data_IF_712757003071
#
_entry.id   IF_712757003071
#
_cell.length_a   1.000
_cell.length_b   1.000
_cell.length_c   1.000
_cell.angle_alpha   90.00
_cell.angle_beta   90.00
_cell.angle_gamma   90.00
#
_symmetry.space_group_name_H-M   'P 1'
#
loop_
_entity.id
_entity.type
_entity.pdbx_description
1 polymer ?
#
# COMPACT_ATOMS: atom_id res chain seq x y z
N UNK A 1 48.18 44.65 -23.40
CA UNK A 1 47.74 45.16 -22.16
C UNK A 1 46.05 44.08 -22.32
N UNK A 2 45.90 43.19 -21.23
CA UNK A 2 44.66 42.69 -20.77
C UNK A 2 44.19 43.00 -19.53
N UNK A 3 42.63 43.57 -19.52
CA UNK A 3 42.05 44.41 -19.15
C UNK A 3 42.04 43.61 -17.90
N UNK A 4 41.94 44.60 -16.50
CA UNK A 4 41.66 44.43 -15.29
C UNK A 4 40.18 44.10 -15.29
N UNK A 5 39.73 43.02 -14.84
CA UNK A 5 38.22 42.87 -14.26
C UNK A 5 38.47 43.72 -12.82
N UNK A 6 37.23 44.74 -12.84
CA UNK A 6 37.52 45.35 -11.57
C UNK A 6 36.73 44.65 -10.18
N UNK A 7 36.77 44.76 -9.28
CA UNK A 7 36.29 44.10 -8.39
C UNK A 7 35.06 43.59 -8.06
N UNK A 8 33.81 44.56 -8.95
CA UNK A 8 32.46 44.14 -9.45
C UNK A 8 32.06 43.29 -9.78
N UNK A 9 32.98 42.89 -10.90
CA UNK A 9 33.10 42.22 -12.04
C UNK A 9 32.96 40.56 -11.21
N UNK A 10 34.43 40.58 -10.64
CA UNK A 10 34.20 39.04 -9.69
C UNK A 10 33.42 38.66 -8.52
N UNK A 11 32.71 39.89 -7.99
CA UNK A 11 31.37 39.82 -6.76
C UNK A 11 30.46 39.31 -7.93
N UNK A 12 30.01 40.03 -8.66
CA UNK A 12 28.68 39.19 -9.85
C UNK A 12 28.95 38.15 -9.93
N UNK A 13 30.52 37.74 -10.73
CA UNK A 13 30.32 36.55 -10.75
C UNK A 13 30.41 35.07 -9.79
N UNK A 14 30.75 36.08 -8.87
CA UNK A 14 30.50 34.82 -7.67
C UNK A 14 29.11 34.91 -6.88
N UNK A 15 28.34 35.69 -7.29
CA UNK A 15 26.98 35.57 -6.96
C UNK A 15 26.06 34.67 -7.43
N UNK A 16 26.61 34.96 -9.16
CA UNK A 16 25.40 34.45 -10.70
C UNK A 16 25.95 32.69 -10.00
N UNK A 17 27.51 32.51 -9.61
CA UNK A 17 27.58 31.10 -9.29
C UNK A 17 26.80 30.37 -8.29
N UNK A 18 27.11 31.33 -7.60
CA UNK A 18 26.38 31.14 -5.85
C UNK A 18 24.68 30.49 -6.30
N UNK A 19 24.01 31.35 -7.00
CA UNK A 19 22.63 31.63 -7.15
C UNK A 19 22.22 30.10 -8.51
N UNK A 20 22.97 29.65 -9.53
CA UNK A 20 23.12 28.70 -10.10
C UNK A 20 23.40 27.21 -9.57
N UNK A 21 24.75 27.36 -8.37
CA UNK A 21 24.69 26.07 -7.68
C UNK A 21 23.20 26.02 -6.75
N UNK A 22 22.67 27.26 -6.09
CA UNK A 22 22.05 26.71 -5.12
C UNK A 22 20.48 26.40 -5.98
N UNK A 23 19.93 27.10 -6.62
CA UNK A 23 19.01 26.63 -8.19
C UNK A 23 19.23 25.30 -8.90
N UNK A 24 20.50 24.88 -9.34
CA UNK A 24 20.41 23.09 -9.48
C UNK A 24 20.59 22.19 -7.99
N UNK A 25 20.35 22.51 -7.04
CA UNK A 25 20.80 21.96 -6.04
C UNK A 25 19.25 21.77 -5.11
N UNK A 26 18.70 23.00 -5.70
CA UNK A 26 16.84 22.93 -5.02
C UNK A 26 15.98 22.22 -6.17
N UNK A 27 16.58 22.51 -7.43
CA UNK A 27 15.25 21.66 -8.52
C UNK A 27 15.72 20.16 -8.88
N UNK A 28 17.48 19.85 -8.67
CA UNK A 28 17.77 18.54 -9.12
C UNK A 28 18.55 17.86 -7.68
N UNK A 29 18.03 17.31 -6.34
CA UNK A 29 18.68 17.23 -5.39
C UNK A 29 19.68 15.73 -5.50
N UNK A 30 20.57 16.17 -5.98
CA UNK A 30 22.23 15.25 -6.47
C UNK A 30 21.67 13.40 -6.16
N UNK A 31 21.84 12.66 -6.58
CA UNK A 31 21.67 11.51 -6.16
C UNK A 31 22.39 10.92 -5.04
N UNK A 32 23.67 11.81 -4.38
CA UNK A 32 24.32 11.48 -3.12
C UNK A 32 23.65 12.25 -2.07
N UNK A 33 22.74 13.27 -2.35
CA UNK A 33 22.28 13.44 -1.04
C UNK A 33 21.43 12.84 -0.45
N UNK A 34 19.96 11.92 -1.54
CA UNK A 34 19.35 11.02 -1.52
C UNK A 34 19.97 10.11 -1.05
N UNK A 35 20.85 9.44 -1.02
CA UNK A 35 21.39 8.10 -0.49
C UNK A 35 21.97 8.45 0.89
N UNK A 36 22.14 9.82 1.10
CA UNK A 36 22.64 10.24 2.99
C UNK A 36 21.49 10.47 3.40
N UNK A 37 20.76 10.67 2.93
CA UNK A 37 19.30 10.98 3.65
C UNK A 37 18.48 9.55 4.14
N UNK A 38 18.60 9.03 3.27
CA UNK A 38 18.06 7.49 3.31
C UNK A 38 18.99 6.66 4.45
N UNK A 39 20.51 6.88 4.14
CA UNK A 39 21.33 6.12 5.37
C UNK A 39 21.15 6.79 6.46
N UNK A 40 21.05 8.44 6.83
CA UNK A 40 20.71 8.44 8.00
C UNK A 40 19.50 8.24 8.08
N UNK A 41 18.31 8.58 7.96
CA UNK A 41 16.68 7.86 8.35
C UNK A 41 17.16 6.64 8.76
N UNK A 42 17.78 5.75 8.07
CA UNK A 42 17.93 4.13 8.16
C UNK A 42 18.32 4.00 9.43
N UNK A 43 19.75 4.97 9.75
CA UNK A 43 20.38 4.76 10.68
C UNK A 43 19.61 5.95 12.29
N UNK A 44 18.76 6.26 11.73
CA UNK A 44 17.64 7.35 13.13
C UNK A 44 17.03 5.80 13.53
N UNK A 45 16.60 4.90 12.87
CA UNK A 45 15.55 4.03 13.01
C UNK A 45 16.33 3.01 13.56
N UNK A 46 17.55 2.46 12.97
CA UNK A 46 17.90 1.79 13.80
C UNK A 46 18.31 1.99 15.22
N UNK A 47 18.94 3.04 15.68
CA UNK A 47 19.11 4.10 16.73
C UNK A 47 18.42 3.72 18.37
N UNK A 48 16.58 4.16 17.04
CA UNK A 48 15.31 4.05 17.92
C UNK A 48 14.96 3.11 18.15
N UNK A 49 15.69 1.70 17.73
CA UNK A 49 15.40 0.49 18.19
C UNK A 49 14.31 -0.28 17.60
N UNK A 50 14.03 -1.76 18.22
CA UNK A 50 13.01 -2.17 18.01
C UNK A 50 11.88 -1.23 18.39
N UNK A 51 10.77 -0.87 17.39
CA UNK A 51 9.55 -0.85 18.09
C UNK A 51 8.12 -1.90 18.19
N UNK A 52 7.88 -1.62 19.24
CA UNK A 52 7.00 -2.70 20.01
C UNK A 52 5.80 -2.45 19.19
N UNK A 53 4.77 -3.41 18.55
CA UNK A 53 3.56 -3.04 18.03
C UNK A 53 2.49 -2.85 18.78
N UNK A 54 1.64 -2.08 18.62
CA UNK A 54 0.33 -2.20 19.67
C UNK A 54 -0.35 -3.17 20.13
N UNK A 55 -0.58 -3.40 21.09
CA UNK A 55 -1.08 -4.52 21.72
C UNK A 55 -2.29 -4.91 20.98
N UNK A 56 -2.81 -6.60 20.97
CA UNK A 56 -4.07 -6.41 19.64
C UNK A 56 -4.05 -6.48 18.46
N UNK A 57 -2.84 -5.88 17.88
CA UNK A 57 -2.43 -5.50 16.15
C UNK A 57 -1.70 -6.88 16.18
N UNK A 58 -1.92 -7.89 15.23
CA UNK A 58 -1.69 -8.93 14.52
C UNK A 58 -1.41 -8.40 12.66
N UNK A 59 -0.65 -8.97 12.26
CA UNK A 59 -0.20 -9.08 10.89
C UNK A 59 -0.46 -10.55 10.71
N UNK A 60 -1.15 -10.80 9.60
CA UNK A 60 -1.11 -11.92 9.05
C UNK A 60 -0.47 -11.77 7.51
N UNK A 61 0.95 -11.94 7.27
CA UNK A 61 1.43 -12.03 6.49
C UNK A 61 0.95 -12.89 5.12
N UNK A 62 1.07 -12.46 3.86
CA UNK A 62 1.22 -13.70 3.24
C UNK A 62 2.12 -13.30 2.31
N UNK A 63 3.25 -14.20 2.09
CA UNK A 63 4.44 -13.94 1.68
C UNK A 63 4.77 -15.53 1.29
N UNK A 64 6.15 -15.26 0.46
CA UNK A 64 6.54 -16.45 -0.46
C UNK A 64 6.77 -17.79 0.67
N UNK A 65 6.87 -17.56 1.82
CA UNK A 65 7.09 -18.63 2.92
C UNK A 65 5.42 -19.42 3.19
N UNK A 66 4.32 -18.20 2.83
CA UNK A 66 3.31 -18.61 2.73
C UNK A 66 2.99 -19.49 1.90
N UNK A 67 3.48 -18.98 0.31
CA UNK A 67 2.86 -20.05 -0.89
C UNK A 67 4.14 -20.77 -0.84
N UNK A 68 5.03 -21.01 -0.79
CA UNK A 68 5.99 -22.31 -0.57
C UNK A 68 5.17 -23.38 0.49
N UNK A 69 4.50 -23.10 1.60
CA UNK A 69 4.13 -23.88 2.58
C UNK A 69 2.69 -24.60 1.90
N UNK A 70 2.14 -23.58 1.19
CA UNK A 70 0.92 -24.46 0.52
C UNK A 70 1.51 -25.17 -0.55
N UNK A 71 2.42 -24.97 -1.49
CA UNK A 71 2.88 -25.94 -1.86
C UNK A 71 3.37 -27.02 -1.60
N UNK A 72 3.89 -27.38 -0.54
CA UNK A 72 4.80 -28.25 0.39
C UNK A 72 3.49 -28.98 0.87
N UNK A 73 2.21 -28.29 0.88
CA UNK A 73 0.83 -29.06 1.49
C UNK A 73 0.47 -29.89 0.35
N UNK A 74 0.12 -29.55 -0.91
CA UNK A 74 -0.05 -30.06 -2.39
C UNK A 74 0.25 -31.04 -2.68
N UNK A 75 2.07 -31.49 -2.32
CA UNK A 75 2.39 -32.73 -2.76
C UNK A 75 2.27 -33.61 -1.71
N UNK A 76 1.22 -33.43 0.05
CA UNK A 76 0.99 -34.81 0.34
C UNK A 76 -0.39 -35.27 0.22
N UNK A 77 -0.31 -36.87 0.37
CA UNK A 77 -1.29 -37.45 -0.05
C UNK A 77 -2.65 -37.02 1.05
N UNK A 78 -2.30 -36.66 2.32
CA UNK A 78 -3.55 -36.36 3.51
C UNK A 78 -3.19 -35.15 3.63
N UNK A 79 -3.26 -33.95 2.79
CA UNK A 79 -3.23 -32.29 2.56
C UNK A 79 -4.64 -32.27 3.43
N UNK A 80 -4.70 -31.27 4.21
CA UNK A 80 -6.26 -30.35 4.71
C UNK A 80 -6.62 -30.27 3.46
N UNK A 81 -7.85 -30.08 3.72
CA UNK A 81 -8.88 -29.60 2.58
C UNK A 81 -8.49 -28.18 2.49
N UNK A 82 -8.79 -27.33 3.58
CA UNK A 82 -7.88 -25.34 3.91
C UNK A 82 -7.07 -25.44 2.81
N UNK A 83 -6.12 -26.40 2.99
CA UNK A 83 -4.62 -26.01 2.08
C UNK A 83 -4.63 -25.82 0.60
N UNK A 84 -5.28 -26.83 0.60
CA UNK A 84 -5.39 -26.98 -1.59
C UNK A 84 -5.38 -25.10 -1.83
N UNK A 85 -4.62 -25.25 -3.26
CA UNK A 85 -4.67 -23.77 -3.79
C UNK A 85 -3.85 -22.72 -3.17
N UNK A 86 -3.04 -22.89 -2.03
CA UNK A 86 -2.25 -21.98 -1.17
C UNK A 86 -1.56 -21.62 -1.85
N UNK A 87 -0.77 -22.77 -2.90
CA UNK A 87 0.50 -22.49 -3.42
C UNK A 87 0.76 -21.03 -4.56
N UNK A 88 -0.39 -20.25 -4.93
CA UNK A 88 0.11 -19.38 -5.95
C UNK A 88 -0.91 -18.48 -5.94
N UNK A 89 -0.92 -16.96 -5.40
CA UNK A 89 -1.81 -16.00 -5.73
C UNK A 89 -2.23 -15.89 -7.39
N UNK A 90 -3.44 -15.59 -7.58
CA UNK A 90 -4.53 -15.29 -6.43
C UNK A 90 -5.09 -16.41 -5.37
N UNK A 91 -5.06 -16.18 -4.52
CA UNK A 91 -5.85 -17.46 -3.81
C UNK A 91 -7.31 -17.61 -3.87
N UNK A 92 -8.14 -18.35 -4.04
CA UNK A 92 -9.51 -18.13 -4.54
C UNK A 92 -10.49 -17.68 -3.04
N UNK A 93 -11.48 -17.17 -3.36
CA UNK A 93 -11.93 -16.08 -2.59
C UNK A 93 -12.62 -17.00 -1.23
N UNK A 94 -12.87 -18.66 -1.29
CA UNK A 94 -13.13 -19.33 -1.01
C UNK A 94 -11.91 -19.72 0.47
N UNK A 95 -10.74 -19.42 0.20
CA UNK A 95 -9.34 -19.76 1.20
C UNK A 95 -9.52 -18.32 2.05
N UNK A 96 -10.06 -17.19 1.75
CA UNK A 96 -10.25 -15.98 2.34
C UNK A 96 -11.53 -16.48 3.63
N UNK A 97 -12.54 -17.15 2.80
CA UNK A 97 -13.58 -17.78 3.58
C UNK A 97 -13.00 -18.04 5.37
N UNK A 98 -12.48 -19.15 4.86
CA UNK A 98 -11.62 -20.13 5.73
C UNK A 98 -11.06 -19.06 6.17
N UNK A 99 -10.27 -18.22 6.08
CA UNK A 99 -9.43 -17.41 7.03
C UNK A 99 -10.09 -16.82 7.90
N UNK A 100 -10.88 -16.04 7.40
CA UNK A 100 -12.08 -15.46 8.05
C UNK A 100 -12.39 -15.84 9.17
N UNK A 101 -13.16 -17.38 8.87
CA UNK A 101 -13.77 -17.83 9.71
C UNK A 101 -12.57 -18.55 11.33
N UNK A 102 -11.38 -18.72 11.09
CA UNK A 102 -10.09 -19.36 11.96
C UNK A 102 -9.59 -17.98 13.16
N UNK A 103 -9.84 -16.74 12.05
CA UNK A 103 -9.43 -15.59 12.95
C UNK A 103 -10.93 -14.95 13.73
N UNK A 104 -11.52 -14.95 13.47
CA UNK A 104 -12.97 -14.61 14.17
C UNK A 104 -13.05 -15.76 15.16
N UNK A 105 -12.74 -16.97 14.69
CA UNK A 105 -12.71 -18.57 15.81
C UNK A 105 -11.53 -18.28 17.20
N UNK A 106 -10.74 -17.56 16.74
CA UNK A 106 -9.14 -17.60 17.65
C UNK A 106 -9.67 -16.20 18.16
N UNK A 107 -11.30 -15.13 18.30
CA UNK A 107 -11.28 -14.33 18.98
C UNK A 107 -10.89 -12.65 18.44
N UNK A 108 -10.32 -12.42 17.10
CA UNK A 108 -10.00 -11.81 16.30
C UNK A 108 -11.16 -10.45 16.62
N UNK A 109 -11.20 -9.47 16.74
CA UNK A 109 -12.31 -8.24 17.27
C UNK A 109 -12.68 -8.01 15.65
N UNK A 110 -11.74 -7.14 15.08
CA UNK A 110 -11.54 -7.12 13.59
C UNK A 110 -10.77 -7.59 12.88
N UNK A 111 -11.37 -7.31 11.77
CA UNK A 111 -10.01 -8.26 10.66
C UNK A 111 -10.48 -7.62 9.44
N UNK A 112 -9.17 -6.82 8.81
CA UNK A 112 -8.95 -5.92 7.38
C UNK A 112 -8.45 -7.24 6.39
N UNK A 113 -8.97 -7.03 5.28
CA UNK A 113 -8.58 -7.75 4.01
C UNK A 113 -8.08 -7.13 3.88
N UNK A 114 -6.53 -6.67 3.05
CA UNK A 114 -5.63 -5.64 2.44
C UNK A 114 -5.59 -6.90 1.19
N UNK A 115 -6.71 -6.83 0.39
CA UNK A 115 -6.62 -7.65 -1.05
C UNK A 115 -7.78 -7.28 -1.91
N UNK A 116 -7.51 -6.24 -2.90
CA UNK A 116 -8.49 -6.11 -3.88
C UNK A 116 -9.41 -6.93 -4.43
N UNK A 117 -10.45 -7.65 -3.83
CA UNK A 117 -11.40 -8.11 -4.83
C UNK A 117 -12.52 -7.11 -5.96
N UNK A 118 -11.92 -6.85 -6.53
CA UNK A 118 -12.36 -6.18 -7.71
C UNK A 118 -12.93 -7.32 -8.93
N UNK A 119 -14.14 -7.13 -9.21
CA UNK A 119 -14.63 -8.06 -10.05
C UNK A 119 -15.03 -9.72 -9.82
N UNK A 120 -15.56 -10.23 -10.80
CA UNK A 120 -15.44 -12.20 -10.17
C UNK A 120 -14.29 -12.65 -9.63
N UNK A 121 -14.66 -13.60 -9.06
CA UNK A 121 -13.65 -14.34 -9.22
C UNK A 121 -12.60 -15.24 -10.16
N UNK A 122 -11.73 -15.19 -10.75
CA UNK A 122 -10.82 -15.89 -11.74
C UNK A 122 -11.01 -17.53 -11.38
N UNK A 123 -10.72 -18.01 -9.99
CA UNK A 123 -10.92 -19.26 -10.33
C UNK A 123 -12.36 -20.05 -10.32
N UNK A 124 -13.13 -19.31 -9.33
CA UNK A 124 -14.77 -19.66 -9.38
C UNK A 124 -15.33 -18.85 -9.11
N UNK A 125 -17.08 -19.04 -9.67
CA UNK A 125 -18.30 -17.77 -9.22
C UNK A 125 -18.62 -18.28 -8.00
N UNK A 126 -18.66 -19.77 -7.53
CA UNK A 126 -18.60 -20.15 -6.31
C UNK A 126 -17.78 -19.62 -4.95
N UNK A 127 -16.94 -19.19 -5.23
CA UNK A 127 -15.79 -18.75 -4.25
C UNK A 127 -16.41 -17.10 -3.67
N UNK A 128 -16.87 -16.70 -4.94
CA UNK A 128 -17.82 -15.07 -4.47
C UNK A 128 -18.57 -15.61 -3.23
N UNK A 129 -20.10 -16.66 -3.86
CA UNK A 129 -20.79 -16.82 -2.58
C UNK A 129 -20.47 -17.67 -1.39
N UNK A 130 -19.36 -18.33 -1.08
CA UNK A 130 -18.35 -18.60 -0.26
C UNK A 130 -18.00 -17.49 0.40
N UNK A 131 -17.08 -16.31 -0.27
CA UNK A 131 -17.14 -15.61 0.80
C UNK A 131 -18.00 -14.62 0.98
N UNK A 132 -18.95 -14.27 0.36
CA UNK A 132 -20.28 -13.33 0.65
C UNK A 132 -21.08 -13.79 1.96
N UNK A 133 -20.90 -15.02 1.98
CA UNK A 133 -22.06 -15.35 3.27
C UNK A 133 -20.56 -15.41 4.31
N UNK A 134 -19.82 -15.44 4.20
CA UNK A 134 -19.01 -15.88 5.35
C UNK A 134 -18.68 -13.87 6.25
N UNK A 135 -18.76 -13.62 5.43
CA UNK A 135 -18.66 -11.65 5.20
C UNK A 135 -20.00 -11.08 6.31
N UNK A 136 -21.15 -11.77 5.42
CA UNK A 136 -22.60 -11.88 6.23
C UNK A 136 -23.01 -12.03 7.67
N UNK A 137 -22.32 -13.51 7.50
CA UNK A 137 -22.18 -13.85 9.15
C UNK A 137 -21.16 -13.17 10.15
N UNK A 138 -19.72 -12.18 9.74
CA UNK A 138 -19.35 -12.01 10.42
C UNK A 138 -19.35 -10.18 10.22
N UNK A 139 -20.44 -9.59 9.81
CA UNK A 139 -20.79 -8.30 8.87
C UNK A 139 -20.64 -6.94 10.34
N UNK A 140 -19.52 -6.13 9.75
CA UNK A 140 -19.43 -5.21 11.23
C UNK A 140 -18.03 -5.42 11.63
N UNK A 141 -17.22 -6.68 11.51
CA UNK A 141 -15.94 -7.56 11.71
C UNK A 141 -15.49 -7.41 10.60
N UNK A 142 -15.04 -6.94 9.42
CA UNK A 142 -14.64 -7.46 8.14
C UNK A 142 -14.79 -6.21 7.64
N UNK A 143 -13.17 -5.61 7.25
CA UNK A 143 -13.04 -4.70 6.67
C UNK A 143 -12.42 -5.05 5.33
N UNK A 144 -12.93 -4.55 3.79
CA UNK A 144 -12.32 -4.76 2.66
C UNK A 144 -11.44 -3.59 2.04
N UNK A 145 -10.48 -4.15 1.26
CA UNK A 145 -9.83 -2.94 0.42
C UNK A 145 -10.78 -2.71 -0.53
N UNK A 146 -10.22 -1.67 -0.51
CA UNK A 146 -11.23 -0.48 -2.03
C UNK A 146 -9.82 0.36 -2.50
N UNK A 147 -9.47 0.95 -3.81
CA UNK A 147 -8.75 1.26 -3.86
C UNK A 147 -9.44 2.43 -5.14
N UNK A 148 -8.33 3.69 -5.13
CA UNK A 148 -8.82 5.10 -5.60
C UNK A 148 -7.98 4.86 -6.87
N UNK A 149 -8.04 4.61 -8.11
CA UNK A 149 -7.67 4.94 -9.63
C UNK A 149 -7.71 6.37 -9.86
N UNK A 150 -6.45 6.60 -9.96
CA UNK A 150 -5.69 8.12 -10.48
C UNK A 150 -5.73 7.83 -12.04
N UNK A 151 -6.24 8.99 -12.66
CA UNK A 151 -5.59 9.03 -14.16
C UNK A 151 -4.34 8.90 -14.21
N UNK A 152 -3.89 8.11 -15.46
CA UNK A 152 -2.99 7.79 -15.97
C UNK A 152 -2.32 8.67 -17.02
N UNK A 153 -3.45 9.75 -17.07
CA UNK A 153 -3.12 10.49 -18.57
C UNK A 153 -2.29 11.71 -17.89
N UNK A 154 -1.08 12.12 -18.83
CA UNK A 154 -0.28 13.15 -18.84
C UNK A 154 -1.10 14.94 -19.10
N UNK A 155 -2.51 14.53 -19.10
CA UNK A 155 -3.79 15.86 -20.08
C UNK A 155 -4.78 16.14 -18.50
N UNK A 156 -4.62 15.39 -17.47
CA UNK A 156 -5.37 15.79 -16.26
C UNK A 156 -6.93 15.63 -16.19
N UNK A 157 -7.39 14.66 -17.76
CA UNK A 157 -8.92 15.07 -17.39
C UNK A 157 -9.67 14.26 -17.37
N UNK A 158 -8.90 12.77 -16.59
CA UNK A 158 -9.61 11.75 -15.66
C UNK A 158 -9.91 12.50 -14.38
N UNK A 159 -11.04 12.39 -13.51
CA UNK A 159 -10.88 12.32 -12.20
C UNK A 159 -10.74 11.28 -11.19
N UNK A 160 -10.66 11.18 -10.43
CA UNK A 160 -10.46 10.15 -9.00
C UNK A 160 -11.77 9.47 -9.53
N UNK A 161 -11.39 7.90 -9.73
CA UNK A 161 -12.45 7.07 -9.33
C UNK A 161 -12.07 5.77 -8.38
N UNK A 162 -13.39 5.43 -7.33
CA UNK A 162 -12.91 4.51 -6.49
C UNK A 162 -12.86 2.94 -7.14
N UNK A 163 -12.36 2.07 -7.46
CA UNK A 163 -12.54 0.93 -7.57
C UNK A 163 -12.76 -0.51 -6.32
N UNK A 164 -13.82 -0.17 -6.20
CA UNK A 164 -14.65 -1.30 -4.82
C UNK A 164 -14.58 -2.52 -5.31
N UNK A 165 -14.28 -3.68 -4.06
CA UNK A 165 -14.66 -5.06 -4.08
C UNK A 165 -16.07 -5.45 -5.25
N UNK A 166 -15.94 -6.72 -5.36
CA UNK A 166 -17.50 -7.16 -6.20
C UNK A 166 -18.55 -6.92 -5.05
N UNK A 167 -19.84 -6.08 -5.61
CA UNK A 167 -20.78 -5.10 -5.22
C UNK A 167 -21.33 -6.70 -3.88
N UNK A 168 -21.67 -8.00 -4.20
CA UNK A 168 -22.08 -8.70 -3.65
C UNK A 168 -21.51 -8.92 -2.18
N UNK A 169 -20.02 -9.19 -2.62
CA UNK A 169 -18.93 -8.92 -1.35
C UNK A 169 -18.98 -7.68 -0.35
N UNK A 170 -19.08 -6.59 -1.19
CA UNK A 170 -19.67 -5.18 -0.65
C UNK A 170 -20.51 -5.28 0.54
N UNK A 171 -21.58 -5.55 -0.36
CA UNK A 171 -23.21 -5.19 0.68
C UNK A 171 -23.20 -6.37 1.50
N UNK A 172 -22.40 -7.53 1.44
CA UNK A 172 -22.58 -8.81 2.65
C UNK A 172 -21.77 -8.21 3.73
N UNK A 173 -20.48 -7.64 3.31
CA UNK A 173 -19.32 -7.02 4.42
C UNK A 173 -19.81 -5.78 5.39
N UNK A 174 -21.46 -4.88 4.91
CA UNK A 174 -21.45 -3.41 5.36
C UNK A 174 -21.58 -2.55 4.50
N UNK A 175 -21.77 -2.72 3.20
CA UNK A 175 -21.63 -1.49 2.42
C UNK A 175 -20.73 -0.95 2.86
N UNK A 176 -20.54 0.63 2.05
CA UNK A 176 -19.59 1.15 2.18
C UNK A 176 -18.77 1.88 3.55
N UNK A 177 -19.15 1.38 4.56
CA UNK A 177 -18.93 1.55 5.67
C UNK A 177 -17.79 0.24 6.21
N UNK A 178 -17.63 -0.40 4.69
CA UNK A 178 -17.00 -2.03 5.14
C UNK A 178 -15.37 -1.72 4.56
N UNK A 179 -15.22 -0.67 3.93
CA UNK A 179 -14.44 -0.62 3.11
C UNK A 179 -13.78 0.37 3.93
N UNK A 180 -12.02 -0.11 3.53
CA UNK A 180 -11.05 0.61 3.70
C UNK A 180 -10.38 1.04 2.64
N UNK A 181 -9.24 2.14 2.41
CA UNK A 181 -8.65 2.56 1.40
C UNK A 181 -7.08 1.95 1.33
N UNK A 182 -6.76 1.61 0.13
CA UNK A 182 -5.32 0.97 0.32
C UNK A 182 -4.06 1.47 -0.04
N UNK A 183 -4.95 2.89 -0.56
CA UNK A 183 -4.02 3.39 -1.60
C UNK A 183 -3.04 4.30 -0.52
N UNK A 184 -1.62 4.45 -0.75
CA UNK A 184 -0.37 5.36 -0.42
C UNK A 184 0.23 6.36 -1.23
N UNK A 185 0.37 7.63 -0.44
CA UNK A 185 1.23 8.29 -1.85
C UNK A 185 3.01 7.21 -2.04
N UNK A 186 3.33 7.40 -3.18
CA UNK A 186 4.42 6.75 -3.37
C UNK A 186 5.56 7.67 -2.92
N UNK A 187 6.58 6.80 -2.00
CA UNK A 187 7.67 7.58 -1.84
C UNK A 187 8.57 7.80 -2.79
N UNK A 188 9.82 8.24 -2.86
CA UNK A 188 10.73 8.94 -3.99
C UNK A 188 11.50 7.20 -3.79
N UNK A 189 11.97 6.75 -4.78
CA UNK A 189 12.86 5.41 -4.99
C UNK A 189 13.55 5.43 -3.92
N UNK A 190 13.46 4.24 -2.98
CA UNK A 190 13.71 3.43 -1.98
C UNK A 190 13.84 4.01 -0.82
N UNK A 191 12.82 5.29 -0.63
CA UNK A 191 12.38 5.74 0.75
C UNK A 191 11.35 5.20 0.86
N UNK A 192 10.80 5.29 2.36
CA UNK A 192 9.58 4.70 2.94
C UNK A 192 8.48 6.62 2.55
N UNK A 193 7.44 6.12 1.90
CA UNK A 193 6.46 6.83 1.66
C UNK A 193 6.03 7.56 2.57
N UNK A 194 5.24 7.97 2.61
CA UNK A 194 4.44 9.58 3.75
C UNK A 194 3.56 8.60 4.18
N UNK A 195 3.06 8.62 5.52
CA UNK A 195 2.04 7.99 6.46
C UNK A 195 1.09 8.08 5.55
N UNK A 196 -0.12 6.96 5.18
CA UNK A 196 -0.96 6.53 4.61
C UNK A 196 -2.00 7.68 4.70
N UNK A 197 -2.36 8.65 5.79
CA UNK A 197 -3.03 9.61 5.82
C UNK A 197 -2.71 11.06 5.05
N UNK A 198 -1.78 10.94 4.99
CA UNK A 198 -1.02 11.88 3.61
C UNK A 198 -1.69 11.60 2.13
N UNK A 199 -2.07 10.41 1.50
CA UNK A 199 -3.25 10.29 0.42
C UNK A 199 -4.51 10.86 0.84
N UNK A 200 -5.13 11.07 2.02
CA UNK A 200 -6.09 11.63 2.47
C UNK A 200 -6.18 13.18 2.05
N UNK A 201 -5.10 13.42 3.14
CA UNK A 201 -5.03 15.07 3.12
C UNK A 201 -4.82 15.64 1.48
N UNK A 202 -3.69 14.92 0.95
CA UNK A 202 -2.80 15.92 -0.42
C UNK A 202 -3.93 15.07 -1.51
N UNK A 203 -4.16 14.08 -1.43
CA UNK A 203 -4.85 13.84 -2.89
C UNK A 203 -6.61 13.84 -2.46
N UNK A 204 -7.42 12.93 -1.18
CA UNK A 204 -8.54 13.33 -1.46
C UNK A 204 -9.45 14.24 -1.18
N UNK A 205 -8.96 15.14 0.02
CA UNK A 205 -9.58 16.62 0.32
C UNK A 205 -9.24 17.77 -0.54
N UNK A 206 -8.53 17.73 -1.36
CA UNK A 206 -8.51 18.38 -2.43
C UNK A 206 -9.59 18.35 -3.63
N UNK A 207 -10.14 17.29 -3.77
CA UNK A 207 -11.01 16.43 -4.68
C UNK A 207 -12.49 16.81 -4.05
N UNK A 208 -12.87 17.05 -3.13
CA UNK A 208 -13.48 16.97 -2.16
C UNK A 208 -14.32 15.76 -1.44
N UNK A 209 -13.16 15.02 -1.18
CA UNK A 209 -13.76 13.80 -0.49
C UNK A 209 -12.79 13.70 0.88
N UNK A 210 -13.71 13.52 1.74
CA UNK A 210 -13.52 13.95 3.23
C UNK A 210 -13.95 13.07 3.90
#
# INVERSE_FOLDING_TARGET
MAPSLGSNSRLSIFVLSLAIISGGLSGWAPPLWRSWAIATYNQILAWAGPQTPPAGLFLVAIDDASLQQGQWFEQQQNAPGWSKGLGQLPWSRASYAVLVEKLRAAGAEAIALNVLFEGPSSRSPKDDSQLAATLARHKGHVVLAAEMLEPNDSQGAGGLSLAPPLLALQKAAGGSKALGLTNMLKGEDNAVGPHPEAYISQVLKPHGFG
#
